data_IF_867024459054
#
_entry.id   IF_867024459054
#
_cell.length_a   1.000
_cell.length_b   1.000
_cell.length_c   1.000
_cell.angle_alpha   90.00
_cell.angle_beta   90.00
_cell.angle_gamma   90.00
#
_symmetry.space_group_name_H-M   'P 1'
#
loop_
_entity.id
_entity.type
_entity.pdbx_description
1 polymer ?
#
# COMPACT_ATOMS: atom_id res chain seq x y z
N UNK A 1 -18.44 10.64 5.73
CA UNK A 1 -17.49 11.34 4.33
C UNK A 1 -18.34 12.76 3.67
N UNK A 2 -17.43 13.95 3.16
CA UNK A 2 -17.96 15.24 2.50
C UNK A 2 -18.21 15.26 1.17
N UNK A 3 -19.03 15.70 0.31
CA UNK A 3 -18.71 15.82 -1.01
C UNK A 3 -18.05 17.58 -1.28
N UNK A 4 -17.24 17.87 -1.49
CA UNK A 4 -16.63 19.10 -1.92
C UNK A 4 -16.33 19.24 -3.59
N UNK A 5 -16.97 20.52 -3.70
CA UNK A 5 -17.02 21.13 -5.34
C UNK A 5 -15.56 21.67 -5.76
N UNK A 6 -14.77 20.88 -6.34
CA UNK A 6 -13.84 21.65 -6.72
C UNK A 6 -13.41 22.33 -8.13
N UNK A 7 -12.88 23.45 -8.62
CA UNK A 7 -12.71 24.27 -9.32
C UNK A 7 -11.80 23.73 -9.77
N UNK A 8 -11.32 23.76 -11.04
CA UNK A 8 -9.83 23.79 -11.73
C UNK A 8 -9.37 25.21 -12.21
N UNK A 9 -8.07 25.34 -12.03
CA UNK A 9 -7.82 26.49 -12.79
C UNK A 9 -8.22 26.86 -14.41
N UNK A 10 -8.55 25.70 -15.26
CA UNK A 10 -9.36 25.47 -16.39
C UNK A 10 -10.61 26.39 -16.30
N UNK A 11 -11.21 26.35 -14.74
CA UNK A 11 -12.82 26.91 -15.01
C UNK A 11 -13.75 25.05 -14.97
N UNK A 12 -13.00 24.46 -15.45
CA UNK A 12 -13.34 22.73 -14.73
C UNK A 12 -14.38 22.49 -13.76
N UNK A 13 -15.44 22.26 -13.19
CA UNK A 13 -15.98 22.03 -12.24
C UNK A 13 -16.01 20.44 -11.85
N UNK A 14 -16.15 19.80 -10.50
CA UNK A 14 -16.48 18.44 -10.11
C UNK A 14 -16.75 18.52 -9.04
N UNK A 15 -17.88 17.56 -8.56
CA UNK A 15 -17.99 16.81 -7.21
C UNK A 15 -17.22 16.16 -6.86
N UNK A 16 -16.90 16.10 -5.53
CA UNK A 16 -15.79 15.12 -5.48
C UNK A 16 -16.15 14.23 -3.53
N UNK A 17 -15.34 13.05 -3.75
CA UNK A 17 -15.76 12.45 -2.12
C UNK A 17 -14.70 12.77 -1.49
N UNK A 18 -15.17 13.47 -0.08
CA UNK A 18 -13.67 13.58 0.66
C UNK A 18 -14.25 12.54 1.57
N UNK A 19 -13.48 11.49 1.59
CA UNK A 19 -13.76 10.38 2.92
C UNK A 19 -13.37 10.33 4.14
N UNK A 20 -13.96 10.22 5.39
CA UNK A 20 -13.53 10.62 6.30
C UNK A 20 -11.85 10.28 6.18
N UNK A 21 -11.68 8.65 6.43
CA UNK A 21 -10.03 8.36 6.18
C UNK A 21 -9.01 9.53 5.42
N UNK A 22 -9.29 10.58 4.75
CA UNK A 22 -9.03 11.04 4.06
C UNK A 22 -9.11 12.42 4.48
N UNK A 23 -9.69 13.00 5.51
CA UNK A 23 -9.49 14.17 6.18
C UNK A 23 -8.44 14.80 6.87
N UNK A 24 -8.00 13.82 7.85
CA UNK A 24 -6.93 13.94 8.51
C UNK A 24 -6.32 12.49 9.49
N UNK A 25 -4.97 12.96 9.26
CA UNK A 25 -4.17 11.87 9.73
C UNK A 25 -4.10 11.15 11.00
N UNK A 26 -4.75 12.54 12.15
CA UNK A 26 -5.55 11.36 13.44
C UNK A 26 -7.15 10.87 12.86
N UNK A 27 -7.47 10.31 13.78
CA UNK A 27 -8.43 9.19 13.77
C UNK A 27 -9.83 10.23 13.91
N UNK A 28 -11.22 10.35 13.20
CA UNK A 28 -11.95 11.79 13.09
C UNK A 28 -13.12 10.03 12.74
N UNK A 29 -14.32 10.28 13.93
CA UNK A 29 -15.19 9.28 14.23
C UNK A 29 -16.18 10.19 13.05
N UNK A 30 -16.39 11.35 13.45
CA UNK A 30 -17.66 12.41 12.60
C UNK A 30 -16.87 13.74 12.13
N UNK A 31 -17.30 13.83 10.78
CA UNK A 31 -16.53 14.65 10.50
C UNK A 31 -16.96 16.01 10.17
N UNK A 32 -18.12 16.15 11.10
CA UNK A 32 -18.65 17.55 11.94
C UNK A 32 -17.91 17.96 13.01
N UNK A 33 -17.33 17.35 13.25
CA UNK A 33 -16.09 17.46 14.28
C UNK A 33 -14.91 18.61 13.80
N UNK A 34 -14.72 18.13 12.56
CA UNK A 34 -13.37 18.94 11.35
C UNK A 34 -13.61 19.64 10.71
N UNK A 35 -15.32 19.77 10.26
CA UNK A 35 -15.54 20.69 9.04
C UNK A 35 -17.28 20.88 8.99
N UNK A 36 -17.01 22.52 8.38
CA UNK A 36 -17.91 22.84 8.69
C UNK A 36 -18.81 23.42 7.44
N UNK A 37 -19.95 23.71 7.30
CA UNK A 37 -20.87 23.87 5.87
C UNK A 37 -19.93 25.26 5.70
N UNK A 38 -19.59 25.59 4.18
CA UNK A 38 -19.47 26.79 3.65
C UNK A 38 -18.05 26.79 4.26
N UNK A 39 -17.12 26.18 4.04
CA UNK A 39 -15.66 26.02 4.62
C UNK A 39 -14.89 26.13 3.36
N UNK A 40 -14.05 27.10 3.31
CA UNK A 40 -12.91 26.58 2.38
C UNK A 40 -12.08 25.98 2.71
N UNK A 41 -11.47 24.52 2.38
CA UNK A 41 -10.82 23.46 2.58
C UNK A 41 -9.55 23.23 1.32
N UNK A 42 -8.47 23.40 1.73
CA UNK A 42 -7.50 22.72 0.37
C UNK A 42 -7.30 21.38 0.25
N UNK A 43 -7.40 20.97 -0.79
CA UNK A 43 -7.85 19.20 -1.70
C UNK A 43 -6.99 18.94 -2.75
N UNK A 44 -6.24 17.80 -2.46
CA UNK A 44 -5.98 17.05 -3.67
C UNK A 44 -6.88 16.13 -4.19
N UNK A 45 -7.05 15.82 -5.86
CA UNK A 45 -7.49 14.64 -6.31
C UNK A 45 -6.99 13.82 -6.02
N UNK A 46 -7.44 12.61 -5.24
CA UNK A 46 -6.76 11.58 -4.96
C UNK A 46 -6.87 10.33 -6.12
N UNK A 47 -7.89 9.84 -6.93
CA UNK A 47 -7.91 9.31 -7.70
C UNK A 47 -9.03 9.83 -8.17
N UNK A 48 -9.65 9.68 -9.64
CA UNK A 48 -10.18 9.54 -10.86
C UNK A 48 -10.79 8.40 -11.65
N UNK A 49 -11.74 8.42 -11.70
CA UNK A 49 -12.53 7.29 -12.34
C UNK A 49 -13.19 7.87 -13.53
N UNK A 50 -12.69 7.75 -14.52
CA UNK A 50 -13.65 8.75 -15.75
C UNK A 50 -15.18 7.34 -16.11
N UNK A 51 -14.79 6.13 -15.89
CA UNK A 51 -15.63 5.61 -16.89
C UNK A 51 -17.13 5.59 -15.59
N UNK A 52 -16.95 5.60 -13.86
CA UNK A 52 -17.89 5.48 -13.06
C UNK A 52 -18.51 6.85 -13.02
N UNK A 53 -17.56 8.14 -13.53
CA UNK A 53 -17.64 9.52 -12.59
C UNK A 53 -17.41 9.84 -11.10
N UNK A 54 -16.27 8.72 -10.92
CA UNK A 54 -15.95 8.97 -9.52
C UNK A 54 -14.44 10.11 -8.63
N UNK A 55 -14.72 11.03 -8.26
CA UNK A 55 -13.61 11.70 -8.14
C UNK A 55 -13.48 11.53 -6.26
N UNK A 56 -12.38 11.10 -6.07
CA UNK A 56 -11.59 10.77 -4.45
C UNK A 56 -11.04 12.27 -4.27
N UNK A 57 -11.37 12.79 -3.24
CA UNK A 57 -10.33 13.96 -2.61
C UNK A 57 -9.82 13.50 -1.39
N UNK A 58 -8.93 13.93 -1.29
CA UNK A 58 -7.88 14.01 0.29
C UNK A 58 -7.48 15.06 1.19
N UNK A 59 -7.49 15.76 2.07
CA UNK A 59 -6.90 16.44 2.68
C UNK A 59 -5.40 16.29 3.57
N UNK A 60 -5.34 15.17 3.19
CA UNK A 60 -3.61 14.72 3.40
C UNK A 60 -2.79 15.07 2.75
N UNK A 61 -1.70 15.64 3.15
CA UNK A 61 -0.47 15.95 2.55
C UNK A 61 0.28 14.56 1.34
N UNK A 62 0.72 15.10 0.57
CA UNK A 62 1.32 13.83 -0.11
C UNK A 62 2.59 12.93 0.72
N UNK A 63 2.43 11.63 0.84
CA UNK A 63 3.96 10.83 1.61
C UNK A 63 4.64 11.48 0.43
N UNK A 64 5.87 11.71 1.32
CA UNK A 64 7.37 11.70 0.06
C UNK A 64 7.52 10.50 0.41
N UNK A 65 7.30 9.73 -0.59
CA UNK A 65 8.39 8.08 -0.56
C UNK A 65 9.33 7.99 -0.95
N UNK A 66 10.32 9.01 -1.33
CA UNK A 66 11.56 9.31 -2.40
C UNK A 66 12.27 8.78 -1.79
N UNK A 67 12.57 8.48 -0.08
CA UNK A 67 13.47 8.05 0.59
C UNK A 67 13.50 6.04 0.64
N UNK A 68 12.35 6.08 0.47
CA UNK A 68 12.00 4.32 0.52
C UNK A 68 12.37 3.67 -1.38
N UNK A 69 12.50 4.77 -2.20
CA UNK A 69 12.29 4.45 -3.52
C UNK A 69 13.49 3.32 -4.10
N UNK A 70 14.91 3.93 -3.07
CA UNK A 70 16.14 3.40 -3.80
C UNK A 70 16.67 2.63 -2.84
N UNK A 71 15.77 2.37 -1.67
CA UNK A 71 16.31 1.44 -0.60
C UNK A 71 16.26 0.23 -1.14
N UNK A 72 17.81 -0.30 -0.52
CA UNK A 72 17.75 -1.77 -1.12
C UNK A 72 16.48 -2.79 -0.44
N UNK A 73 16.13 -3.53 -1.79
CA UNK A 73 14.88 -4.70 -1.35
C UNK A 73 15.22 -5.83 -0.68
N UNK A 74 16.56 -6.01 -0.49
CA UNK A 74 17.07 -6.82 0.55
C UNK A 74 17.35 -6.82 1.90
N UNK A 75 17.29 -5.65 1.89
CA UNK A 75 17.52 -4.78 3.26
C UNK A 75 16.74 -4.79 4.35
N UNK A 76 16.37 -4.75 5.97
CA UNK A 76 15.06 -5.20 6.66
C UNK A 76 15.11 -4.13 7.31
N UNK A 77 14.26 -3.38 7.29
CA UNK A 77 13.67 -2.21 8.27
C UNK A 77 12.75 -2.60 9.49
N UNK A 78 13.08 -2.08 10.74
CA UNK A 78 12.11 -2.05 11.52
C UNK A 78 10.46 -1.52 11.60
N UNK A 79 8.92 -1.90 11.62
CA UNK A 79 8.06 -1.20 11.18
C UNK A 79 7.19 -2.03 12.52
N UNK A 80 6.21 -0.73 12.83
CA UNK A 80 4.96 -0.80 13.79
C UNK A 80 4.22 -1.38 13.38
N UNK A 81 2.78 -2.24 13.58
CA UNK A 81 1.91 -2.19 12.64
C UNK A 81 1.20 -1.51 13.21
N UNK A 82 0.15 -0.52 12.62
CA UNK A 82 -0.72 0.41 12.84
C UNK A 82 -2.07 0.24 12.94
N UNK A 83 -2.24 -0.98 11.78
CA UNK A 83 -3.77 -0.89 12.04
C UNK A 83 -3.75 -2.88 11.06
N UNK A 84 -4.64 -3.53 11.35
CA UNK A 84 -4.82 -4.89 10.40
C UNK A 84 -6.22 -4.99 10.05
N UNK A 85 -6.47 -5.59 8.85
CA UNK A 85 -7.34 -5.77 7.74
C UNK A 85 -7.65 -7.07 7.28
N UNK A 86 -8.62 -7.82 6.78
CA UNK A 86 -8.62 -9.21 6.49
C UNK A 86 -7.75 -9.05 5.54
N UNK A 87 -7.25 -8.40 4.69
CA UNK A 87 -6.24 -8.33 2.86
C UNK A 87 -4.99 -8.45 3.93
N UNK A 88 -4.41 -7.71 4.58
CA UNK A 88 -3.15 -7.54 5.16
C UNK A 88 -2.82 -6.55 6.68
N UNK A 89 -1.99 -6.07 6.28
CA UNK A 89 -1.56 -4.92 7.87
C UNK A 89 -0.91 -3.91 7.16
N UNK A 90 -0.96 -2.51 7.81
CA UNK A 90 -0.91 -1.51 8.16
C UNK A 90 0.46 -1.11 8.92
N UNK A 91 1.76 -1.04 8.45
CA UNK A 91 3.27 -0.95 9.14
C UNK A 91 3.84 0.00 8.84
N UNK A 92 3.57 0.87 10.20
CA UNK A 92 4.66 2.30 9.97
C UNK A 92 6.11 1.95 10.11
N UNK A 93 6.64 2.16 8.63
CA UNK A 93 8.55 2.26 8.58
C UNK A 93 9.01 3.50 9.17
N UNK A 94 10.24 3.29 9.67
CA UNK A 94 11.28 4.20 9.98
C UNK A 94 12.46 3.74 9.38
N UNK A 95 12.93 4.89 8.43
CA UNK A 95 14.61 4.55 7.73
C UNK A 95 15.40 5.47 8.61
N UNK A 96 16.80 4.82 8.67
CA UNK A 96 18.09 5.55 9.43
C UNK A 96 18.09 6.87 9.30
N UNK A 97 17.67 7.31 7.90
CA UNK A 97 17.54 8.62 7.45
C UNK A 97 16.40 9.48 8.39
N UNK A 98 15.55 9.03 9.65
CA UNK A 98 14.04 9.58 9.93
C UNK A 98 13.11 9.99 8.84
N UNK A 99 12.94 8.91 7.71
CA UNK A 99 12.31 9.17 6.81
C UNK A 99 10.96 7.83 7.26
N UNK A 100 9.80 8.63 7.37
CA UNK A 100 9.05 7.66 8.13
C UNK A 100 7.60 7.33 6.72
N UNK A 101 7.03 6.49 6.88
CA UNK A 101 5.96 6.41 5.95
C UNK A 101 5.11 5.08 6.59
N UNK A 102 4.23 4.53 6.20
CA UNK A 102 2.74 3.72 6.36
C UNK A 102 3.23 3.09 5.11
N UNK A 103 3.27 1.59 5.20
CA UNK A 103 3.19 0.29 4.05
C UNK A 103 1.92 -0.25 4.38
N UNK A 104 1.53 -1.30 3.07
CA UNK A 104 0.75 -2.17 3.19
C UNK A 104 1.82 -2.85 3.48
N UNK A 105 1.66 -3.74 4.13
CA UNK A 105 2.53 -5.53 4.13
C UNK A 105 0.62 -6.78 3.84
N UNK A 106 1.04 -6.87 2.48
CA UNK A 106 -0.71 -7.59 2.27
C UNK A 106 -0.34 -9.14 2.93
N UNK A 107 -1.43 -10.05 3.09
CA UNK A 107 -1.41 -11.13 3.58
C UNK A 107 -0.59 -12.16 3.13
N UNK A 108 -0.43 -12.42 1.77
CA UNK A 108 0.62 -13.31 0.99
C UNK A 108 1.75 -12.90 1.29
N UNK A 109 2.44 -11.45 1.49
CA UNK A 109 3.97 -11.13 2.06
C UNK A 109 4.11 -11.19 3.79
N UNK A 110 3.25 -11.90 4.51
CA UNK A 110 3.27 -12.24 5.78
C UNK A 110 4.49 -13.52 6.05
N UNK A 111 3.87 -14.23 5.20
CA UNK A 111 4.82 -15.47 5.53
C UNK A 111 4.82 -16.37 3.98
N UNK A 112 5.89 -17.29 4.05
CA UNK A 112 5.91 -18.35 3.19
C UNK A 112 4.49 -19.62 3.28
N UNK A 113 4.37 -19.69 4.41
CA UNK A 113 3.40 -20.47 4.69
C UNK A 113 2.08 -19.55 4.35
N UNK A 114 0.71 -20.41 4.43
CA UNK A 114 -0.67 -19.67 3.86
C UNK A 114 -1.24 -19.49 5.47
N UNK A 115 -1.69 -17.98 5.05
CA UNK A 115 -2.06 -17.04 6.57
C UNK A 115 -3.60 -16.72 6.17
N UNK A 116 -4.34 -17.42 6.76
CA UNK A 116 -5.80 -17.10 6.42
C UNK A 116 -6.41 -15.80 7.47
N UNK A 117 -5.60 -15.74 8.23
CA UNK A 117 -6.36 -14.36 9.16
C UNK A 117 -4.75 -13.75 9.20
N UNK A 118 -4.77 -12.32 9.41
CA UNK A 118 -4.17 -11.71 9.67
C UNK A 118 -3.70 -11.22 11.28
N UNK A 119 -4.84 -11.37 11.67
CA UNK A 119 -5.02 -10.93 13.13
C UNK A 119 -4.55 -12.05 14.00
N UNK A 120 -4.11 -13.63 13.23
CA UNK A 120 -3.49 -14.85 14.43
C UNK A 120 -1.83 -14.68 14.35
N UNK A 121 -1.79 -13.68 13.27
CA UNK A 121 -0.09 -14.21 13.55
C UNK A 121 0.66 -12.27 13.73
N UNK A 122 -0.74 -11.35 13.49
CA UNK A 122 -0.51 -9.94 13.79
C UNK A 122 -0.89 -9.49 14.59
N UNK A 123 -0.15 -8.14 15.27
CA UNK A 123 -0.97 -7.81 16.21
C UNK A 123 -1.01 -6.31 16.21
N UNK A 124 -1.57 -4.91 16.59
CA UNK A 124 -1.56 -3.61 16.73
C UNK A 124 -0.71 -3.29 17.61
N UNK A 125 0.40 -2.57 17.37
CA UNK A 125 1.21 -2.03 18.33
C UNK A 125 2.70 -2.83 17.96
N UNK A 126 2.37 -3.88 17.23
CA UNK A 126 3.45 -5.24 16.86
C UNK A 126 4.78 -4.72 16.41
N UNK A 127 5.86 -4.85 16.77
CA UNK A 127 7.08 -4.39 16.25
C UNK A 127 7.39 -5.46 15.05
N UNK A 128 8.04 -5.42 13.87
CA UNK A 128 7.98 -6.23 12.79
C UNK A 128 9.26 -5.81 12.29
N UNK A 129 10.06 -7.13 11.61
CA UNK A 129 11.00 -6.47 10.77
C UNK A 129 10.45 -6.71 9.37
N UNK A 130 10.27 -5.51 8.43
CA UNK A 130 9.89 -6.01 6.85
C UNK A 130 11.04 -5.49 5.97
N UNK A 131 10.96 -5.90 4.66
CA UNK A 131 11.49 -4.95 3.70
C UNK A 131 10.76 -4.59 2.57
N UNK A 132 10.94 -3.71 1.84
CA UNK A 132 10.68 -2.51 0.92
C UNK A 132 10.60 -3.29 -0.10
N UNK A 133 8.69 -3.92 -0.78
CA UNK A 133 8.93 -5.00 -1.55
C UNK A 133 8.82 -3.83 -2.89
N UNK A 134 8.01 -2.60 -2.92
CA UNK A 134 7.88 -2.20 -3.83
C UNK A 134 7.01 -0.49 -3.82
N UNK A 135 7.73 0.65 -4.16
CA UNK A 135 7.41 1.74 -4.06
C UNK A 135 6.80 2.41 -5.55
N UNK A 136 5.52 3.11 -5.10
CA UNK A 136 4.73 3.59 -6.14
C UNK A 136 4.75 4.85 -5.88
N UNK A 137 5.14 5.95 -6.27
CA UNK A 137 5.38 7.70 -6.13
C UNK A 137 4.43 8.13 -6.86
N UNK A 138 3.50 8.10 -7.10
CA UNK A 138 2.62 8.12 -8.31
C UNK A 138 1.63 8.24 -7.53
N UNK A 139 1.09 6.69 -6.74
CA UNK A 139 0.06 6.56 -5.96
C UNK A 139 0.42 6.74 -4.63
N UNK A 140 1.75 6.74 -4.35
CA UNK A 140 2.03 7.11 -3.27
C UNK A 140 1.57 6.12 -2.25
N UNK A 141 1.92 4.36 -3.23
CA UNK A 141 1.52 2.98 -2.22
C UNK A 141 2.78 2.51 -1.90
N UNK A 142 3.29 2.50 -0.68
CA UNK A 142 4.21 1.36 0.08
C UNK A 142 4.09 -0.27 0.42
N UNK A 143 4.30 -0.91 -0.62
CA UNK A 143 4.13 -2.23 0.21
C UNK A 143 5.44 -2.83 0.11
N UNK A 144 4.49 -4.00 1.63
CA UNK A 144 5.88 -4.48 2.35
C UNK A 144 5.95 -5.67 1.96
N UNK A 145 7.07 -6.52 2.67
CA UNK A 145 6.86 -7.84 2.73
C UNK A 145 8.19 -8.50 4.00
N UNK A 146 7.09 -9.64 4.99
CA UNK A 146 8.05 -9.94 5.82
C UNK A 146 8.68 -11.67 5.29
N UNK A 147 8.59 -11.46 3.74
CA UNK A 147 9.26 -12.80 3.25
C UNK A 147 10.97 -13.13 3.03
N UNK A 148 11.63 -13.96 2.72
CA UNK A 148 13.18 -13.07 2.69
C UNK A 148 13.16 -13.08 0.89
N UNK A 149 14.32 -12.80 0.61
CA UNK A 149 14.53 -12.51 -1.39
C UNK A 149 14.57 -13.56 -1.62
N UNK A 150 13.87 -14.04 -2.39
CA UNK A 150 14.32 -14.60 -3.46
C UNK A 150 15.47 -14.90 -4.43
N UNK A 151 16.76 -14.86 -4.21
CA UNK A 151 17.43 -15.07 -5.30
C UNK A 151 17.47 -15.50 -6.28
N UNK A 152 17.19 -14.53 -7.61
CA UNK A 152 17.07 -14.72 -8.52
C UNK A 152 18.08 -14.82 -9.90
N UNK A 153 19.55 -15.39 -9.19
CA UNK A 153 20.67 -14.16 -10.16
C UNK A 153 21.14 -15.78 -10.68
N UNK A 154 20.83 -16.71 -10.35
CA UNK A 154 21.04 -17.99 -11.45
C UNK A 154 19.69 -17.87 -12.51
N UNK A 155 19.08 -17.29 -12.70
CA UNK A 155 18.31 -17.11 -14.04
C UNK A 155 18.65 -16.05 -14.68
N UNK A 156 19.26 -15.31 -14.61
CA UNK A 156 19.37 -13.73 -15.28
C UNK A 156 20.13 -14.23 -16.62
N UNK A 157 20.80 -15.34 -16.93
CA UNK A 157 21.29 -15.53 -18.26
C UNK A 157 20.60 -16.55 -18.45
N UNK A 158 19.69 -17.18 -18.02
CA UNK A 158 18.90 -18.34 -18.61
C UNK A 158 18.09 -18.14 -19.95
N UNK A 159 18.14 -18.53 -20.54
CA UNK A 159 17.74 -18.70 -22.09
C UNK A 159 16.42 -18.53 -22.25
N UNK A 160 15.44 -17.60 -22.84
CA UNK A 160 13.68 -17.42 -22.97
C UNK A 160 12.99 -18.72 -23.53
N UNK A 161 13.93 -19.62 -24.66
CA UNK A 161 13.43 -20.64 -25.15
C UNK A 161 13.66 -21.78 -24.78
N UNK A 162 14.44 -21.96 -23.77
CA UNK A 162 15.46 -23.08 -22.78
C UNK A 162 14.12 -23.66 -21.98
N UNK A 163 12.94 -25.11 -21.78
CA UNK A 163 12.29 -25.50 -21.38
C UNK A 163 12.94 -26.27 -19.62
N UNK A 164 12.43 -25.59 -18.95
CA UNK A 164 12.45 -26.44 -17.85
C UNK A 164 11.47 -27.09 -16.89
N UNK A 165 11.87 -28.35 -16.22
CA UNK A 165 10.99 -29.77 -15.68
C UNK A 165 10.61 -29.11 -14.25
N UNK A 166 9.44 -29.14 -14.22
CA UNK A 166 8.63 -28.63 -12.87
C UNK A 166 7.54 -29.74 -12.36
N UNK A 167 7.60 -29.67 -11.29
CA UNK A 167 6.40 -30.41 -10.28
C UNK A 167 5.66 -29.67 -9.88
N UNK A 168 4.13 -30.11 -10.40
CA UNK A 168 3.11 -28.99 -10.23
C UNK A 168 2.34 -28.97 -8.54
N UNK A 169 2.49 -28.43 -7.20
CA UNK A 169 1.86 -28.83 -6.16
C UNK A 169 1.37 -28.21 -5.51
N UNK A 170 0.27 -27.61 -6.38
CA UNK A 170 -0.76 -26.79 -5.97
C UNK A 170 -1.70 -26.03 -7.44
N UNK A 171 -3.36 -26.51 -7.17
CA UNK A 171 -3.93 -26.22 -8.30
C UNK A 171 -4.98 -25.12 -8.02
N UNK A 172 -5.09 -23.73 -8.08
CA UNK A 172 -6.14 -23.06 -7.56
C UNK A 172 -7.28 -22.69 -8.71
N UNK A 173 -8.17 -22.17 -8.69
CA UNK A 173 -9.16 -21.74 -9.37
C UNK A 173 -8.36 -20.57 -10.60
N UNK A 174 -7.44 -19.60 -10.34
CA UNK A 174 -6.94 -18.91 -11.01
C UNK A 174 -5.51 -19.34 -11.68
N UNK A 175 -5.38 -20.51 -11.27
CA UNK A 175 -3.62 -20.99 -12.18
C UNK A 175 -2.84 -22.41 -11.42
N UNK A 176 -1.73 -22.57 -11.38
CA UNK A 176 -1.19 -23.55 -11.12
C UNK A 176 0.08 -23.02 -10.57
N UNK A 177 0.91 -23.59 -9.33
CA UNK A 177 2.00 -23.51 -8.87
C UNK A 177 2.82 -24.60 -9.06
N UNK A 178 4.11 -24.72 -10.04
CA UNK A 178 4.84 -25.14 -10.08
C UNK A 178 6.46 -25.02 -9.28
N UNK A 179 6.79 -25.88 -8.57
CA UNK A 179 8.10 -26.09 -8.13
C UNK A 179 9.05 -26.22 -9.26
N UNK A 180 10.08 -25.91 -9.74
CA UNK A 180 10.72 -25.78 -10.74
C UNK A 180 12.19 -26.53 -10.06
N UNK A 181 12.49 -27.70 -10.76
CA UNK A 181 13.36 -29.07 -10.39
C UNK A 181 14.74 -29.11 -11.34
#
# INVERSE_FOLDING_TARGET
GAFVRVTLDSGATADGLLGIANISDDIVDDVADVLEVDQHVLVRIKSVDLERGDLQLTMKAPVDLSAFRDFPSDEWVQGRVEALESFGAFVRVTLDSGATADGLLGIANISDDIVDDVADVLEVDQHVLVRIKSVDLERGDLQLTMKAPVDLSAFRDFPSDEWVQGRVEALESFGAFVRVT
#
